data_IF_372643332922
#
_entry.id   IF_372643332922
#
_cell.length_a   1.000
_cell.length_b   1.000
_cell.length_c   1.000
_cell.angle_alpha   90.00
_cell.angle_beta   90.00
_cell.angle_gamma   90.00
#
_symmetry.space_group_name_H-M   'P 1'
#
loop_
_entity.id
_entity.type
_entity.pdbx_description
1 polymer ?
#
# COMPACT_ATOMS: atom_id res chain seq x y z
N UNK A 1 -8.15 -4.72 -11.86
CA UNK A 1 -7.94 -3.35 -11.13
C UNK A 1 -6.75 -4.13 -10.10
N UNK A 2 -5.96 -3.26 -10.88
CA UNK A 2 -4.49 -3.59 -9.68
C UNK A 2 -4.36 -3.33 -8.05
N UNK A 3 -3.85 -4.48 -7.51
CA UNK A 3 -3.99 -4.08 -6.19
C UNK A 3 -2.45 -4.06 -5.54
N UNK A 4 -2.19 -2.47 -4.74
CA UNK A 4 -1.03 -1.80 -4.40
C UNK A 4 -1.12 -2.12 -3.12
N UNK A 5 0.36 -2.42 -2.39
CA UNK A 5 0.68 -2.08 -0.95
C UNK A 5 1.18 -1.12 -0.56
N UNK A 6 1.07 -0.09 0.25
CA UNK A 6 1.92 1.23 0.09
C UNK A 6 2.93 0.40 1.44
N UNK A 7 3.85 1.42 1.15
CA UNK A 7 5.09 1.25 2.59
C UNK A 7 6.24 2.15 2.24
N UNK A 8 5.92 3.40 3.81
CA UNK A 8 6.66 4.12 3.84
C UNK A 8 5.99 4.32 5.16
N UNK A 9 7.46 4.74 5.49
CA UNK A 9 7.71 5.00 7.06
C UNK A 9 7.37 6.34 7.73
N UNK A 10 6.55 7.46 7.11
CA UNK A 10 6.20 8.97 6.81
C UNK A 10 4.48 8.55 6.69
N UNK A 11 3.73 8.52 7.52
CA UNK A 11 1.94 8.68 7.32
C UNK A 11 1.46 9.30 6.65
N UNK A 12 1.77 10.62 6.59
CA UNK A 12 1.50 11.88 5.28
C UNK A 12 1.79 11.65 4.30
N UNK A 13 2.98 11.26 3.60
CA UNK A 13 3.18 10.78 2.50
C UNK A 13 2.59 9.40 2.18
N UNK A 14 2.25 8.51 2.85
CA UNK A 14 1.94 7.06 2.69
C UNK A 14 0.00 7.16 2.82
N UNK A 15 -0.53 8.36 3.18
CA UNK A 15 -1.78 8.92 2.96
C UNK A 15 -1.92 9.63 1.50
N UNK A 16 -1.11 10.59 1.40
CA UNK A 16 -1.04 11.56 0.19
C UNK A 16 -0.60 10.74 -1.17
N UNK A 17 0.02 9.36 -1.30
CA UNK A 17 0.19 8.37 -2.41
C UNK A 17 -1.08 7.19 -2.74
N UNK A 18 -1.63 7.07 -1.02
CA UNK A 18 -3.19 6.44 -1.33
C UNK A 18 -4.03 6.70 -1.82
N UNK A 19 -4.20 8.41 -1.49
CA UNK A 19 -5.25 9.34 -2.10
C UNK A 19 -4.94 8.78 -3.62
N UNK A 20 -3.65 9.50 -3.99
CA UNK A 20 -3.70 9.76 -5.61
C UNK A 20 -3.84 8.34 -6.58
N UNK A 21 -3.55 7.24 -5.90
CA UNK A 21 -3.58 5.99 -6.27
C UNK A 21 -5.20 4.96 -6.54
N UNK A 22 -5.87 5.95 -5.57
CA UNK A 22 -6.80 5.30 -5.74
C UNK A 22 -7.68 6.01 -6.79
N UNK A 23 -7.91 7.58 -6.71
CA UNK A 23 -8.19 8.45 -8.08
C UNK A 23 -7.46 8.00 -9.23
N UNK A 24 -6.44 7.05 -9.89
CA UNK A 24 -6.11 6.50 -10.63
C UNK A 24 -6.82 5.28 -11.28
N UNK A 25 -7.80 4.92 -9.84
CA UNK A 25 -8.18 3.80 -9.74
C UNK A 25 -7.98 2.34 -9.49
N UNK A 26 -6.59 2.67 -8.86
CA UNK A 26 -6.18 1.30 -8.05
C UNK A 26 -6.83 0.90 -6.93
N UNK A 27 -6.76 -0.37 -6.30
CA UNK A 27 -6.91 -0.71 -5.17
C UNK A 27 -6.22 -0.58 -3.98
N UNK A 28 -5.96 -0.11 -3.61
CA UNK A 28 -4.84 -0.28 -2.18
C UNK A 28 -5.56 -1.06 -1.02
N UNK A 29 -4.74 -2.09 -0.75
CA UNK A 29 -4.89 -3.68 -0.01
C UNK A 29 -4.05 -3.06 1.39
N UNK A 30 -3.61 -2.19 1.77
CA UNK A 30 -2.75 -1.80 2.96
C UNK A 30 -1.69 -1.12 2.80
N UNK A 31 -1.65 -0.46 3.60
CA UNK A 31 -0.30 0.65 4.15
C UNK A 31 0.45 0.29 5.36
N UNK A 32 1.96 -0.08 5.16
CA UNK A 32 2.53 -0.49 6.04
C UNK A 32 3.85 0.19 6.86
N UNK A 33 4.14 0.76 7.78
CA UNK A 33 4.99 1.41 8.12
C UNK A 33 6.08 1.04 8.32
N UNK A 34 6.30 -0.21 8.26
CA UNK A 34 7.83 -0.75 8.49
C UNK A 34 7.77 -2.24 6.85
N UNK A 35 9.13 -2.24 7.29
CA UNK A 35 9.31 -3.69 6.71
C UNK A 35 8.93 -5.21 6.99
N UNK A 36 8.93 -4.79 8.52
CA UNK A 36 8.26 -6.32 8.76
C UNK A 36 6.91 -6.24 8.44
N UNK A 37 5.97 -5.83 9.00
CA UNK A 37 4.60 -4.95 8.32
C UNK A 37 3.99 -5.21 6.95
N UNK A 38 5.20 -4.74 6.29
CA UNK A 38 4.92 -5.14 4.62
C UNK A 38 5.05 -6.20 4.17
N UNK A 39 6.01 -7.01 4.77
CA UNK A 39 6.42 -8.29 4.88
C UNK A 39 4.94 -9.09 4.85
N UNK A 40 4.63 -9.30 6.10
CA UNK A 40 3.64 -9.61 6.48
C UNK A 40 1.60 -9.53 5.69
N UNK A 41 1.74 -8.50 5.30
CA UNK A 41 0.69 -7.64 4.57
C UNK A 41 0.70 -8.29 3.32
N UNK A 42 1.94 -8.26 2.09
CA UNK A 42 2.17 -9.05 1.19
C UNK A 42 1.98 -10.42 0.92
N UNK A 43 2.19 -11.20 2.03
CA UNK A 43 1.82 -12.47 1.98
C UNK A 43 0.43 -12.54 2.40
N UNK A 44 -0.57 -11.87 3.28
CA UNK A 44 -1.81 -11.67 3.73
C UNK A 44 -2.52 -11.43 2.57
N UNK A 45 -2.53 -9.84 1.94
CA UNK A 45 -3.33 -9.50 0.68
C UNK A 45 -2.76 -9.98 -0.47
N UNK A 46 -1.83 -10.54 -0.90
CA UNK A 46 -1.19 -10.96 -2.27
C UNK A 46 -1.11 -9.48 -2.83
N UNK A 47 -0.71 -8.74 -3.05
CA UNK A 47 -0.64 -7.46 -4.00
C UNK A 47 0.00 -7.10 -5.11
N UNK A 48 -0.65 -7.23 -6.42
CA UNK A 48 -0.13 -7.56 -7.73
C UNK A 48 1.23 -6.20 -7.65
N UNK A 49 1.45 -4.77 -6.91
CA UNK A 49 2.58 -4.26 -6.72
C UNK A 49 2.92 -3.60 -5.51
N UNK A 50 3.97 -3.42 -4.86
CA UNK A 50 4.44 -3.04 -3.56
C UNK A 50 5.27 -1.87 -3.94
#
# INVERSE_FOLDING_TARGET
MTRILIVDDNTVFAMELEEAARELGYRITGVASAGVEAVQMAKSHSPDLI
#
